data_IF_590348137562
#
_entry.id   IF_590348137562
#
_cell.length_a   1.000
_cell.length_b   1.000
_cell.length_c   1.000
_cell.angle_alpha   90.00
_cell.angle_beta   90.00
_cell.angle_gamma   90.00
#
_symmetry.space_group_name_H-M   'P 1'
#
loop_
_entity.id
_entity.type
_entity.pdbx_description
1 polymer ?
#
# COMPACT_ATOMS: atom_id res chain seq x y z
N UNK A 1 20.48 -17.53 -12.96
CA UNK A 1 21.55 -16.82 -12.70
C UNK A 1 21.77 -16.29 -11.62
N UNK A 2 19.95 -15.37 -11.30
CA UNK A 2 20.03 -14.80 -10.02
C UNK A 2 19.29 -15.63 -8.83
N UNK A 3 18.89 -16.58 -9.49
CA UNK A 3 18.40 -17.76 -8.77
C UNK A 3 19.60 -18.37 -7.98
N UNK A 4 20.73 -18.66 -8.15
CA UNK A 4 22.04 -19.15 -8.01
C UNK A 4 22.79 -18.25 -7.14
N UNK A 5 22.87 -16.91 -7.34
CA UNK A 5 23.67 -15.87 -6.91
C UNK A 5 23.12 -15.74 -5.36
N UNK A 6 21.72 -15.66 -5.43
CA UNK A 6 21.03 -15.11 -4.33
C UNK A 6 20.81 -16.22 -3.63
N UNK A 7 20.80 -17.63 -3.64
CA UNK A 7 19.95 -18.98 -3.21
C UNK A 7 18.01 -18.98 -3.43
N UNK A 8 17.68 -18.20 -4.23
CA UNK A 8 16.84 -18.44 -4.18
C UNK A 8 15.61 -19.78 -5.00
N UNK A 9 15.19 -20.75 -4.41
CA UNK A 9 14.44 -21.23 -4.88
C UNK A 9 13.78 -21.34 -5.62
N UNK A 10 13.68 -21.64 -7.08
CA UNK A 10 12.39 -21.66 -8.24
C UNK A 10 11.59 -22.69 -8.26
N UNK A 11 9.94 -22.14 -7.91
CA UNK A 11 9.14 -23.39 -7.79
C UNK A 11 8.59 -22.82 -9.29
N UNK A 12 8.25 -24.11 -9.82
CA UNK A 12 7.98 -24.30 -11.07
C UNK A 12 6.36 -24.98 -10.89
N UNK A 13 5.13 -24.22 -11.40
CA UNK A 13 4.29 -24.79 -11.41
C UNK A 13 3.86 -25.41 -12.95
N UNK A 14 3.46 -26.58 -13.27
CA UNK A 14 2.91 -27.06 -14.33
C UNK A 14 2.19 -26.32 -15.14
N UNK A 15 2.15 -26.52 -16.68
CA UNK A 15 1.49 -25.88 -17.77
C UNK A 15 -0.11 -25.76 -17.25
N UNK A 16 -0.98 -25.44 -18.06
CA UNK A 16 -2.24 -25.40 -17.84
C UNK A 16 -2.54 -25.30 -15.97
N UNK A 17 -2.21 -24.69 -15.29
CA UNK A 17 -3.04 -25.12 -13.84
C UNK A 17 -2.92 -24.02 -12.87
N UNK A 18 -3.69 -23.27 -13.25
CA UNK A 18 -4.25 -21.75 -12.75
C UNK A 18 -4.47 -21.53 -11.22
N UNK A 19 -4.69 -23.04 -10.92
CA UNK A 19 -5.38 -23.04 -9.64
C UNK A 19 -3.84 -23.18 -8.70
N UNK A 20 -2.97 -23.76 -8.99
CA UNK A 20 -1.43 -23.82 -8.56
C UNK A 20 -1.31 -22.30 -7.55
N UNK A 21 -1.60 -20.93 -8.90
CA UNK A 21 -1.36 -20.11 -8.59
C UNK A 21 -2.32 -18.98 -8.31
N UNK A 22 -3.19 -19.33 -8.00
CA UNK A 22 -4.70 -18.67 -7.99
C UNK A 22 -4.71 -17.81 -7.02
N UNK A 23 -3.97 -17.73 -5.46
CA UNK A 23 -4.23 -16.66 -4.89
C UNK A 23 -3.32 -15.90 -5.28
N UNK A 24 -1.92 -15.77 -6.06
CA UNK A 24 -1.15 -14.66 -6.91
C UNK A 24 -1.98 -14.05 -8.06
N UNK A 25 -3.08 -14.65 -8.61
CA UNK A 25 -3.87 -14.44 -10.24
C UNK A 25 -4.74 -13.26 -9.54
N UNK A 26 -5.42 -13.60 -8.36
CA UNK A 26 -7.04 -13.24 -7.93
C UNK A 26 -6.29 -12.00 -7.56
N UNK A 27 -4.77 -11.79 -6.73
CA UNK A 27 -4.60 -10.19 -6.24
C UNK A 27 -3.83 -9.53 -7.52
N UNK A 28 -3.75 -10.40 -8.36
CA UNK A 28 -3.13 -9.54 -9.84
C UNK A 28 -4.30 -8.54 -10.17
N UNK A 29 -5.50 -9.65 -11.01
CA UNK A 29 -6.37 -9.03 -10.91
C UNK A 29 -6.96 -8.01 -10.18
N UNK A 30 -7.34 -7.73 -8.81
CA UNK A 30 -7.78 -6.94 -8.25
C UNK A 30 -6.68 -5.62 -8.39
N UNK A 31 -5.41 -5.72 -8.46
CA UNK A 31 -4.78 -4.97 -8.90
C UNK A 31 -4.80 -4.05 -10.21
N UNK A 32 -5.12 -4.94 -11.40
CA UNK A 32 -5.54 -4.53 -12.43
C UNK A 32 -6.72 -4.02 -12.24
N UNK A 33 -7.45 -3.89 -11.58
CA UNK A 33 -9.21 -3.56 -12.05
C UNK A 33 -8.90 -2.43 -11.29
N UNK A 34 -8.14 -2.14 -10.18
CA UNK A 34 -7.92 -0.71 -9.62
C UNK A 34 -7.32 0.19 -10.54
N UNK A 35 -6.46 -0.30 -10.81
CA UNK A 35 -5.16 0.45 -12.00
C UNK A 35 -6.56 1.12 -13.48
N UNK A 36 -7.01 0.24 -13.57
CA UNK A 36 -8.08 0.68 -15.17
C UNK A 36 -8.85 1.60 -14.20
N UNK A 37 -9.55 1.44 -13.23
CA UNK A 37 -10.73 2.46 -12.73
C UNK A 37 -9.92 3.46 -12.53
N UNK A 38 -8.83 3.54 -12.15
CA UNK A 38 -8.09 5.02 -11.63
C UNK A 38 -7.52 5.75 -12.98
N UNK A 39 -7.54 5.10 -14.11
CA UNK A 39 -6.72 5.39 -15.37
C UNK A 39 -8.09 6.07 -16.25
N UNK A 40 -9.49 5.66 -14.95
CA UNK A 40 -10.82 7.04 -16.23
C UNK A 40 -10.77 6.80 -17.12
N UNK A 41 -10.78 5.52 -17.73
CA UNK A 41 -10.76 4.94 -19.88
C UNK A 41 -9.31 5.88 -20.43
N UNK A 42 -8.48 6.26 -20.05
CA UNK A 42 -7.11 6.17 -20.92
C UNK A 42 -6.06 5.41 -20.20
N UNK A 43 -6.16 4.28 -20.67
CA UNK A 43 -5.22 3.15 -20.22
C UNK A 43 -3.81 3.51 -20.31
N UNK A 44 -3.19 4.56 -21.14
CA UNK A 44 -1.65 4.99 -21.19
C UNK A 44 -1.50 5.22 -19.82
N UNK A 45 -1.94 6.08 -18.88
CA UNK A 45 -1.72 6.79 -17.82
C UNK A 45 -1.68 5.75 -16.45
N UNK A 46 -1.49 4.53 -16.86
CA UNK A 46 -1.79 3.35 -15.94
C UNK A 46 -0.30 3.41 -15.33
N UNK A 47 0.69 3.17 -15.86
CA UNK A 47 2.28 3.90 -15.14
C UNK A 47 2.50 4.60 -13.79
N UNK A 48 1.36 6.01 -14.34
CA UNK A 48 1.30 7.59 -13.53
C UNK A 48 0.45 6.93 -12.25
N UNK A 49 -0.52 5.89 -12.24
CA UNK A 49 -1.49 5.41 -11.20
C UNK A 49 -0.80 4.23 -10.39
N UNK A 50 0.14 3.42 -10.52
CA UNK A 50 0.40 2.07 -10.28
C UNK A 50 0.87 2.95 -8.93
N UNK A 51 1.26 3.76 -8.37
CA UNK A 51 1.89 3.90 -7.46
C UNK A 51 0.91 3.77 -6.26
N UNK A 52 0.03 4.91 -6.50
CA UNK A 52 -0.93 4.81 -5.55
C UNK A 52 -1.93 3.23 -5.33
N UNK A 53 -1.89 2.99 -7.06
CA UNK A 53 -2.79 1.24 -6.05
C UNK A 53 -2.17 0.52 -5.62
N UNK A 54 -0.86 0.65 -6.10
CA UNK A 54 -0.19 -0.46 -4.86
C UNK A 54 -0.13 0.17 -3.40
N UNK A 55 -0.27 1.26 -2.85
CA UNK A 55 -0.58 2.14 -1.61
C UNK A 55 -1.84 1.53 -1.09
N UNK A 56 -2.81 2.06 -1.87
CA UNK A 56 -4.16 1.07 -1.55
C UNK A 56 -4.47 0.00 -1.56
N UNK A 57 -4.16 -1.43 -1.81
CA UNK A 57 -3.65 -2.47 -2.14
C UNK A 57 -3.01 -2.75 -1.01
N UNK A 58 -1.98 -2.04 -0.06
CA UNK A 58 -0.98 -2.21 0.75
C UNK A 58 -1.97 -1.78 2.16
N UNK A 59 -2.60 -0.73 2.20
CA UNK A 59 -3.36 -0.08 3.25
C UNK A 59 -4.62 -0.74 3.51
N UNK A 60 -5.40 -1.03 2.80
CA UNK A 60 -6.53 -2.08 2.63
C UNK A 60 -6.52 -3.10 3.44
N UNK A 61 -7.77 -3.41 4.13
CA UNK A 61 -8.11 -4.57 5.09
C UNK A 61 -8.38 -5.67 4.25
N UNK A 62 -7.55 -6.92 4.25
CA UNK A 62 -8.24 -8.00 3.47
C UNK A 62 -8.94 -8.71 4.24
N UNK A 63 -10.30 -9.08 3.19
CA UNK A 63 -11.15 -9.88 4.20
C UNK A 63 -10.55 -11.43 4.76
N UNK A 64 -9.60 -12.04 3.99
CA UNK A 64 -9.19 -13.19 4.43
C UNK A 64 -8.48 -13.05 5.52
N UNK A 65 -8.26 -11.94 6.12
CA UNK A 65 -7.05 -12.05 7.11
C UNK A 65 -7.42 -11.07 8.20
N UNK A 66 -8.40 -10.05 7.51
CA UNK A 66 -8.95 -8.85 8.24
C UNK A 66 -7.81 -7.88 8.99
N UNK A 67 -6.22 -7.90 7.99
CA UNK A 67 -5.98 -6.76 8.23
C UNK A 67 -5.07 -6.53 6.96
N UNK A 68 -4.60 -5.38 7.16
CA UNK A 68 -4.23 -4.68 5.98
C UNK A 68 -2.44 -5.33 5.95
N UNK A 69 -1.79 -5.40 4.78
CA UNK A 69 -0.60 -6.12 4.42
C UNK A 69 -0.12 -5.62 4.76
N UNK A 70 -0.25 -3.76 5.06
CA UNK A 70 1.27 -2.70 5.63
C UNK A 70 1.02 -3.29 7.23
N UNK A 71 0.23 -3.63 7.78
CA UNK A 71 -0.05 -3.95 9.25
C UNK A 71 1.01 -5.45 9.31
N UNK A 72 0.78 -6.39 8.32
CA UNK A 72 1.06 -7.84 8.57
C UNK A 72 2.58 -7.54 8.36
N UNK A 73 2.90 -7.03 7.76
CA UNK A 73 4.41 -6.71 7.42
C UNK A 73 5.35 -6.09 8.34
N UNK A 74 4.55 -4.81 8.84
CA UNK A 74 5.52 -3.69 9.87
C UNK A 74 4.75 -4.12 11.40
N UNK A 75 3.63 -4.36 11.42
CA UNK A 75 2.95 -4.73 12.67
C UNK A 75 2.62 -3.53 13.10
N UNK A 76 2.15 -2.14 12.67
CA UNK A 76 1.45 -1.12 12.80
C UNK A 76 0.69 -0.95 11.86
N UNK A 77 -0.06 0.04 12.45
CA UNK A 77 -1.44 0.26 11.34
C UNK A 77 -0.54 1.41 10.27
N UNK A 78 -0.83 1.80 8.88
CA UNK A 78 -0.78 2.66 8.15
C UNK A 78 -1.23 3.94 8.71
N UNK A 79 -0.44 5.32 8.67
CA UNK A 79 -1.10 6.48 8.69
C UNK A 79 -1.68 7.22 7.69
N UNK A 80 -2.88 7.52 7.03
CA UNK A 80 -3.41 7.73 5.81
C UNK A 80 -3.63 9.20 6.23
N UNK A 81 -3.98 10.11 4.45
CA UNK A 81 -4.15 11.21 4.97
C UNK A 81 -5.13 11.52 5.39
N UNK A 82 -6.54 10.75 5.56
CA UNK A 82 -7.51 10.89 6.54
C UNK A 82 -6.95 10.90 7.94
N UNK A 83 -6.26 10.32 8.58
CA UNK A 83 -6.08 10.28 9.86
C UNK A 83 -5.47 11.61 10.14
N UNK A 84 -4.62 12.16 9.26
CA UNK A 84 -3.92 13.23 9.42
C UNK A 84 -4.92 14.36 9.13
N UNK A 85 -5.88 14.51 8.54
CA UNK A 85 -6.82 15.48 7.93
C UNK A 85 -7.75 15.56 9.40
N UNK A 86 -8.35 14.17 10.02
CA UNK A 86 -9.41 14.12 11.24
C UNK A 86 -8.48 14.48 12.32
N UNK A 87 -6.68 14.32 12.48
CA UNK A 87 -6.22 14.80 13.44
C UNK A 87 -5.86 16.62 13.76
N UNK A 88 -5.77 17.20 12.45
CA UNK A 88 -5.89 18.35 12.09
C UNK A 88 -6.64 19.03 12.46
N UNK A 89 -8.21 18.42 12.05
CA UNK A 89 -8.95 19.03 12.48
C UNK A 89 -9.92 19.20 13.94
N UNK A 90 -9.27 18.04 14.67
CA UNK A 90 -9.32 18.35 15.88
C UNK A 90 -8.62 18.66 16.67
N UNK A 91 -7.50 19.69 16.13
CA UNK A 91 -6.38 20.14 16.62
C UNK A 91 -6.99 21.54 17.06
N UNK A 92 -6.62 22.37 18.63
CA UNK A 92 -6.83 23.62 18.30
C UNK A 92 -5.93 24.69 17.54
N UNK A 93 -6.56 25.27 17.13
CA UNK A 93 -5.56 26.63 16.38
C UNK A 93 -4.22 26.83 17.18
N UNK A 94 -3.09 26.76 17.07
CA UNK A 94 -2.02 27.32 17.48
C UNK A 94 -2.37 28.50 17.17
N UNK A 95 -2.66 29.23 18.42
CA UNK A 95 -2.41 30.71 18.66
C UNK A 95 -1.06 30.86 18.94
N UNK A 96 -0.27 31.25 17.91
CA UNK A 96 0.89 31.78 17.12
C UNK A 96 1.95 30.77 16.73
N UNK A 97 2.76 31.40 15.70
CA UNK A 97 3.92 30.42 15.40
C UNK A 97 4.92 29.75 16.52
N UNK A 98 5.07 28.92 16.80
CA UNK A 98 6.17 28.49 18.15
C UNK A 98 7.38 28.69 17.82
N UNK A 99 7.80 29.46 18.53
CA UNK A 99 9.62 29.66 17.73
C UNK A 99 10.21 27.88 18.02
N UNK A 100 11.23 27.86 17.67
CA UNK A 100 12.36 26.22 16.90
C UNK A 100 12.77 26.30 18.62
N UNK A 101 13.27 27.47 19.32
CA UNK A 101 13.51 26.96 20.71
C UNK A 101 12.53 26.89 21.65
N UNK A 102 11.71 27.05 21.46
CA UNK A 102 10.21 26.53 22.60
C UNK A 102 10.09 25.26 22.23
N UNK A 103 10.48 25.24 20.99
CA UNK A 103 9.82 23.54 20.58
C UNK A 103 11.39 22.52 20.61
N UNK A 104 12.15 22.72 20.96
CA UNK A 104 13.41 22.02 21.56
C UNK A 104 13.30 21.99 22.94
N UNK A 105 12.74 23.39 23.54
CA UNK A 105 13.07 23.17 24.74
C UNK A 105 12.05 22.16 25.53
N UNK A 106 10.60 21.93 25.41
CA UNK A 106 9.57 20.94 25.71
C UNK A 106 9.66 19.83 25.62
N UNK A 107 11.18 18.84 24.95
CA UNK A 107 11.49 17.35 25.00
C UNK A 107 12.00 17.21 26.03
#
# INVERSE_FOLDING_TARGET
WLGKRYGIRHIRISPYNSQANGIVERRHFDVREAAMKMCGGNESKWSSVMDAVFWAERVTIQKSTGMSPYKIVHGVEPTLPFDLAEATYLGEEVDGMVSHEELIGAL
#
